data_IF_188984728758
#
_entry.id   IF_188984728758
#
_cell.length_a   1.000
_cell.length_b   1.000
_cell.length_c   1.000
_cell.angle_alpha   90.00
_cell.angle_beta   90.00
_cell.angle_gamma   90.00
#
_symmetry.space_group_name_H-M   'P 1'
#
loop_
_entity.id
_entity.type
_entity.pdbx_description
1 polymer ?
#
# COMPACT_ATOMS: atom_id res chain seq x y z
N UNK A 1 -14.15 7.29 5.12
CA UNK A 1 -13.33 7.12 4.02
C UNK A 1 -11.87 6.76 4.85
N UNK A 2 -11.52 7.92 5.74
CA UNK A 2 -9.79 8.25 5.89
C UNK A 2 -10.12 6.76 7.08
N UNK A 3 -10.63 6.44 7.84
CA UNK A 3 -10.72 6.11 9.28
C UNK A 3 -11.06 4.16 8.53
N UNK A 4 -11.17 4.33 6.95
CA UNK A 4 -11.58 2.73 6.26
C UNK A 4 -10.29 2.46 5.92
N UNK A 5 -9.46 3.52 5.20
CA UNK A 5 -8.33 3.70 4.84
C UNK A 5 -7.37 3.30 5.64
N UNK A 6 -7.23 4.04 7.36
CA UNK A 6 -6.54 3.39 8.25
C UNK A 6 -6.95 1.61 8.46
N UNK A 7 -7.77 1.29 8.70
CA UNK A 7 -8.17 0.15 8.68
C UNK A 7 -7.23 -0.80 8.06
N UNK A 8 -7.51 -0.56 6.83
CA UNK A 8 -6.87 -1.46 5.36
C UNK A 8 -5.36 -1.57 5.89
N UNK A 9 -4.82 -0.24 6.07
CA UNK A 9 -3.49 -0.25 6.29
C UNK A 9 -2.78 -1.06 7.54
N UNK A 10 -3.48 -0.84 8.52
CA UNK A 10 -2.97 -1.93 9.51
C UNK A 10 -3.44 -3.20 9.06
N UNK A 11 -4.57 -3.75 8.40
CA UNK A 11 -4.62 -5.17 7.97
C UNK A 11 -3.54 -5.29 7.03
N UNK A 12 -2.42 -4.33 6.18
CA UNK A 12 -1.53 -4.79 5.63
C UNK A 12 0.04 -5.99 5.96
N UNK A 13 0.11 -4.96 7.52
CA UNK A 13 1.07 -5.72 8.20
C UNK A 13 1.20 -6.98 8.25
N UNK A 14 -0.27 -7.55 8.51
CA UNK A 14 -0.24 -9.64 8.23
C UNK A 14 0.26 -10.11 6.96
N UNK A 15 -0.57 -9.09 5.74
CA UNK A 15 -0.07 -9.16 4.73
C UNK A 15 1.13 -9.49 3.98
N UNK A 16 1.61 -8.38 4.57
CA UNK A 16 3.17 -7.84 3.84
C UNK A 16 3.79 -9.13 5.10
N UNK A 17 3.28 -9.02 6.42
CA UNK A 17 4.38 -10.74 6.92
C UNK A 17 4.28 -12.11 5.90
N UNK A 18 2.72 -12.25 6.12
CA UNK A 18 2.77 -13.36 4.60
C UNK A 18 3.61 -13.46 3.66
N UNK A 19 3.74 -12.47 2.66
CA UNK A 19 4.17 -12.09 1.65
C UNK A 19 6.15 -11.97 1.80
N UNK A 20 6.27 -12.00 2.71
CA UNK A 20 7.45 -11.34 2.66
C UNK A 20 8.38 -13.03 3.39
N UNK A 21 7.54 -13.66 4.04
CA UNK A 21 7.52 -14.90 4.65
C UNK A 21 7.84 -15.80 3.05
N UNK A 22 6.65 -16.17 2.51
CA UNK A 22 6.53 -16.79 1.40
C UNK A 22 7.59 -16.38 0.39
N UNK A 23 8.16 -15.04 0.02
CA UNK A 23 9.19 -15.03 -0.69
C UNK A 23 10.75 -15.39 0.10
N UNK A 24 10.39 -15.68 1.31
CA UNK A 24 12.01 -15.51 2.03
C UNK A 24 12.00 -17.77 1.68
N UNK A 25 11.23 -18.22 1.42
CA UNK A 25 10.96 -19.37 1.21
C UNK A 25 11.34 -20.01 -0.41
N UNK A 26 10.94 -19.16 -1.67
CA UNK A 26 10.96 -18.81 -2.76
C UNK A 26 12.24 -18.59 -3.01
N UNK A 27 13.67 -18.01 -2.11
CA UNK A 27 14.93 -17.48 -3.07
C UNK A 27 16.11 -19.09 -2.67
N UNK A 28 15.82 -19.47 -3.65
CA UNK A 28 17.29 -20.06 -4.30
C UNK A 28 18.16 -18.62 -5.13
N UNK A 29 19.03 -17.97 -5.11
CA UNK A 29 20.10 -17.09 -5.38
C UNK A 29 20.12 -15.28 -5.64
N UNK A 30 20.93 -15.03 -5.29
CA UNK A 30 21.47 -13.85 -4.65
C UNK A 30 21.21 -12.48 -5.15
N UNK A 31 20.29 -12.37 -5.93
CA UNK A 31 20.29 -10.82 -6.51
C UNK A 31 19.23 -10.36 -7.00
N UNK A 32 17.84 -10.52 -6.32
CA UNK A 32 16.73 -9.77 -6.69
C UNK A 32 16.05 -9.07 -5.47
N UNK A 33 16.02 -7.81 -5.37
CA UNK A 33 15.20 -6.86 -4.19
C UNK A 33 14.07 -7.53 -4.61
N UNK A 34 13.08 -7.72 -3.58
CA UNK A 34 11.58 -7.95 -3.65
C UNK A 34 10.59 -6.88 -3.29
N UNK A 35 9.34 -6.98 -4.14
CA UNK A 35 8.54 -5.49 -3.81
C UNK A 35 7.16 -6.41 -4.12
N UNK A 36 5.91 -5.77 -3.22
CA UNK A 36 4.79 -6.07 -3.45
C UNK A 36 4.48 -4.71 -3.18
N UNK A 37 2.75 -4.64 -3.91
CA UNK A 37 2.01 -3.80 -4.40
C UNK A 37 1.04 -3.61 -3.80
N UNK A 38 -0.04 -3.08 -3.15
CA UNK A 38 -1.26 -3.36 -1.80
C UNK A 38 -2.23 -2.22 -2.62
N UNK A 39 -3.30 -1.99 -3.25
CA UNK A 39 -4.42 -0.96 -4.07
C UNK A 39 -5.17 -0.76 -2.59
N UNK A 40 -5.14 0.40 -2.45
CA UNK A 40 -6.40 1.00 -1.67
C UNK A 40 -7.38 0.64 -2.16
N UNK A 41 -8.81 0.55 -0.73
CA UNK A 41 -10.17 0.79 -1.98
C UNK A 41 -10.79 1.54 -1.38
N UNK A 42 -12.03 1.93 -2.01
CA UNK A 42 -13.12 3.01 -0.92
C UNK A 42 -13.95 1.89 -0.41
N UNK A 43 -15.01 2.85 0.17
CA UNK A 43 -16.22 1.87 0.91
C UNK A 43 -16.53 0.86 -0.01
N UNK A 44 -16.87 0.99 -1.16
CA UNK A 44 -17.53 -0.07 -2.08
C UNK A 44 -16.46 -1.09 -2.36
N UNK A 45 -14.73 -1.62 -2.03
CA UNK A 45 -14.04 -2.24 -2.40
C UNK A 45 -13.69 -2.08 -3.93
N UNK A 46 -14.19 -0.33 -4.71
CA UNK A 46 -13.22 -0.30 -5.71
C UNK A 46 -11.93 -0.02 -5.37
N UNK A 47 -10.92 0.29 -6.13
CA UNK A 47 -9.63 1.15 -6.10
C UNK A 47 -9.83 2.25 -5.75
N UNK A 48 -8.98 2.46 -4.72
CA UNK A 48 -9.72 4.37 -4.48
C UNK A 48 -8.39 5.27 -5.11
N UNK A 49 -8.97 5.64 -5.86
CA UNK A 49 -9.22 7.02 -7.33
C UNK A 49 -9.23 7.80 -6.66
N UNK A 50 -7.59 8.60 -7.23
CA UNK A 50 -7.30 10.44 -6.53
C UNK A 50 -8.76 10.91 -6.54
N UNK A 51 -9.86 10.84 -7.50
CA UNK A 51 -10.58 11.86 -7.92
C UNK A 51 -11.53 11.73 -6.71
N UNK A 52 -11.86 10.24 -6.75
CA UNK A 52 -12.78 9.87 -5.25
C UNK A 52 -12.27 10.83 -3.85
N UNK A 53 -11.34 10.41 -3.72
CA UNK A 53 -10.55 10.92 -2.45
C UNK A 53 -10.44 12.27 -2.40
N UNK A 54 -10.11 13.00 -3.79
CA UNK A 54 -10.15 14.57 -3.88
C UNK A 54 -11.23 15.16 -3.67
N UNK A 55 -12.45 14.96 -4.54
CA UNK A 55 -14.14 15.42 -3.84
C UNK A 55 -14.47 15.12 -2.31
N UNK A 56 -13.95 14.52 -1.45
CA UNK A 56 -13.99 14.09 0.00
C UNK A 56 -13.02 15.49 0.31
N UNK A 57 -12.23 15.97 0.27
CA UNK A 57 -11.60 16.46 0.57
C UNK A 57 -9.84 15.77 1.05
N UNK A 58 -9.58 14.74 0.74
CA UNK A 58 -8.83 13.76 1.15
C UNK A 58 -7.78 14.02 0.12
N UNK A 59 -6.74 14.31 1.15
CA UNK A 59 -5.02 14.41 0.21
C UNK A 59 -3.96 13.21 0.28
N UNK A 60 -3.31 12.74 -0.03
CA UNK A 60 -1.97 11.68 -0.05
C UNK A 60 -1.67 12.10 1.26
N UNK A 61 -1.56 13.31 1.68
CA UNK A 61 -0.80 13.45 3.13
C UNK A 61 -1.32 13.28 4.26
N UNK A 62 -3.11 13.24 4.07
CA UNK A 62 -4.06 12.74 5.11
C UNK A 62 -4.02 11.53 4.66
N UNK A 63 -3.64 10.53 4.55
CA UNK A 63 -3.86 9.30 4.43
C UNK A 63 -2.58 8.63 5.13
N UNK A 64 -0.99 9.68 4.78
CA UNK A 64 0.24 9.25 5.69
C UNK A 64 0.03 9.59 6.84
N UNK A 65 -0.91 10.55 7.77
CA UNK A 65 -1.42 10.81 9.10
C UNK A 65 -2.04 10.12 9.70
N UNK A 66 -2.73 9.10 8.66
CA UNK A 66 -3.47 8.08 9.64
C UNK A 66 -2.51 6.86 10.76
N UNK A 67 -3.00 6.74 12.03
CA UNK A 67 -2.19 5.90 12.29
C UNK A 67 -2.48 4.68 12.03
N UNK A 68 -3.38 4.20 10.81
CA UNK A 68 -2.95 2.54 10.34
C UNK A 68 -1.56 3.16 9.15
N UNK A 69 -1.41 4.56 8.84
CA UNK A 69 0.04 4.42 7.86
C UNK A 69 1.18 4.22 8.95
N UNK A 70 0.98 5.14 9.86
CA UNK A 70 1.92 4.99 11.00
C UNK A 70 2.48 3.79 11.82
N UNK A 71 1.71 3.19 11.85
CA UNK A 71 1.59 1.54 12.53
C UNK A 71 2.56 1.26 11.35
N UNK A 72 1.95 0.85 10.09
CA UNK A 72 2.49 -0.19 9.01
C UNK A 72 3.62 -0.22 9.01
N UNK A 73 3.95 2.13 8.80
CA UNK A 73 5.56 2.06 8.59
C UNK A 73 6.49 1.85 9.44
N UNK A 74 6.06 1.40 11.25
CA UNK A 74 7.23 1.28 11.88
C UNK A 74 7.17 -0.28 11.83
N UNK A 75 6.15 -1.39 11.18
CA UNK A 75 5.98 -2.37 11.42
C UNK A 75 7.00 -2.83 9.98
N UNK A 76 7.58 -1.86 8.81
CA UNK A 76 7.95 -2.25 8.26
C UNK A 76 9.27 -2.15 8.31
N UNK A 77 9.84 -0.48 8.77
CA UNK A 77 10.76 0.03 9.84
C UNK A 77 11.77 -1.28 10.46
N UNK A 78 10.87 -1.78 11.30
CA UNK A 78 11.45 -3.08 11.55
C UNK A 78 11.94 -4.33 11.37
N UNK A 79 11.01 -4.82 10.03
CA UNK A 79 11.94 -5.83 9.21
C UNK A 79 12.72 -5.41 7.92
N UNK A 80 13.21 -3.73 9.11
CA UNK A 80 14.17 -3.20 7.38
C UNK A 80 13.49 -3.18 5.66
N UNK A 81 12.04 -2.91 5.99
CA UNK A 81 11.28 -2.98 4.48
C UNK A 81 11.30 -1.24 4.06
N UNK A 82 11.14 -0.90 3.43
CA UNK A 82 10.38 0.45 2.85
C UNK A 82 9.10 0.64 2.72
N UNK A 83 8.39 1.66 3.22
CA UNK A 83 7.88 1.86 2.64
C UNK A 83 6.86 3.09 1.96
N UNK A 84 6.08 3.27 1.23
CA UNK A 84 5.37 4.32 0.20
C UNK A 84 4.03 3.96 -0.24
N UNK A 85 3.56 4.93 -0.46
CA UNK A 85 2.27 5.15 -1.44
C UNK A 85 2.50 5.99 -2.48
N UNK A 86 1.85 5.62 -3.21
CA UNK A 86 2.23 6.37 -4.51
C UNK A 86 0.65 6.16 -5.60
N UNK A 87 0.61 7.26 -6.63
CA UNK A 87 -0.65 7.50 -7.07
C UNK A 87 -0.10 6.59 -8.29
N UNK A 88 -0.98 5.58 -8.95
CA UNK A 88 -0.71 4.91 -10.50
C UNK A 88 -1.55 5.01 -11.10
N UNK A 89 -1.44 5.20 -12.47
CA UNK A 89 -2.70 5.12 -13.97
C UNK A 89 -3.34 3.60 -13.62
N UNK A 90 -4.76 3.60 -13.43
CA UNK A 90 -5.42 2.20 -13.69
C UNK A 90 -5.84 2.24 -15.15
N UNK A 91 -4.68 0.98 -15.52
CA UNK A 91 -4.63 0.84 -17.17
C UNK A 91 -5.64 0.45 -17.57
N UNK A 92 -6.88 0.02 -17.04
CA UNK A 92 -7.92 -0.54 -17.69
C UNK A 92 -9.40 0.48 -17.76
N UNK A 93 -8.85 1.61 -17.05
CA UNK A 93 -9.73 2.44 -17.26
C UNK A 93 -10.16 2.85 -18.78
N UNK A 94 -11.22 3.69 -19.45
CA UNK A 94 -11.13 4.07 -20.53
C UNK A 94 -10.74 5.72 -20.26
N UNK A 95 -10.68 6.34 -19.11
CA UNK A 95 -10.16 7.36 -19.03
C UNK A 95 -9.06 7.42 -17.52
N UNK A 96 -8.14 8.52 -18.16
CA UNK A 96 -7.02 8.20 -17.52
C UNK A 96 -7.38 8.82 -15.86
N UNK A 97 -7.34 7.89 -15.02
CA UNK A 97 -7.60 7.93 -13.89
C UNK A 97 -6.38 6.87 -12.91
N UNK A 98 -6.07 8.11 -11.92
CA UNK A 98 -4.84 7.48 -11.00
C UNK A 98 -5.11 7.17 -9.80
N UNK A 99 -5.37 5.86 -8.72
CA UNK A 99 -5.25 5.36 -7.91
C UNK A 99 -4.25 5.26 -7.02
N UNK A 100 -4.85 5.34 -5.78
CA UNK A 100 -3.39 5.20 -4.47
C UNK A 100 -3.20 3.77 -4.09
N UNK A 101 -1.38 3.22 -4.43
CA UNK A 101 -1.40 2.00 -4.07
C UNK A 101 0.02 2.42 -3.09
N UNK A 102 0.03 1.44 -2.07
CA UNK A 102 1.31 0.49 -1.03
C UNK A 102 2.03 -0.03 -1.62
N UNK A 103 3.25 0.48 -1.48
CA UNK A 103 4.48 -0.67 -2.04
C UNK A 103 5.28 -0.70 -0.54
N UNK A 104 5.64 -2.09 -0.49
CA UNK A 104 6.80 -1.95 0.26
C UNK A 104 8.07 -3.22 -0.53
N UNK A 105 8.87 -2.73 -0.37
CA UNK A 105 10.11 -2.62 -0.71
C UNK A 105 11.70 -3.58 0.02
N UNK A 106 12.54 -3.93 -0.04
CA UNK A 106 13.82 -4.24 0.62
C UNK A 106 14.36 -5.46 1.39
N UNK A 107 13.32 -6.38 0.65
CA UNK A 107 13.73 -7.99 1.16
C UNK A 107 14.82 -8.45 0.25
N UNK A 108 15.56 -8.95 0.44
CA UNK A 108 16.60 -9.52 -0.67
C UNK A 108 17.76 -10.51 -0.29
#
# INVERSE_FOLDING_TARGET
MLSTISDQLERLMTRVADDVARYADTKVGPAGGGFVIYYLTDETGEPLKSTNAGDQGITLEDIERTGGFERLRNYCEELSLSLRIDEHYYADDPRPTKIYRVIVDGWG
#
